data_IF_362801161382
#
_entry.id   IF_362801161382
#
_cell.length_a   1.000
_cell.length_b   1.000
_cell.length_c   1.000
_cell.angle_alpha   90.00
_cell.angle_beta   90.00
_cell.angle_gamma   90.00
#
_symmetry.space_group_name_H-M   'P 1'
#
loop_
_entity.id
_entity.type
_entity.pdbx_description
1 polymer ?
#
# COMPACT_ATOMS: atom_id res chain seq x y z
N UNK A 1 -5.94 -20.90 -38.83
CA UNK A 1 -6.06 -19.33 -38.61
C UNK A 1 -5.15 -18.59 -37.87
N UNK A 2 -4.28 -18.10 -38.04
CA UNK A 2 -3.59 -17.56 -36.61
C UNK A 2 -4.14 -15.78 -35.88
N UNK A 3 -3.90 -16.44 -34.98
CA UNK A 3 -4.33 -15.64 -33.80
C UNK A 3 -3.57 -13.95 -33.84
N UNK A 4 -4.14 -12.84 -34.11
CA UNK A 4 -3.43 -11.59 -34.13
C UNK A 4 -2.43 -11.42 -32.68
N UNK A 5 -1.70 -10.25 -32.83
CA UNK A 5 -1.21 -9.89 -31.70
C UNK A 5 -2.39 -8.86 -30.77
N UNK A 6 -3.03 -8.10 -31.21
CA UNK A 6 -4.30 -7.43 -30.77
C UNK A 6 -5.11 -8.58 -30.02
N UNK A 7 -5.45 -9.69 -30.68
CA UNK A 7 -6.43 -10.90 -30.71
C UNK A 7 -5.90 -11.21 -29.15
N UNK A 8 -4.84 -11.85 -29.42
CA UNK A 8 -3.60 -12.07 -28.20
C UNK A 8 -3.85 -11.13 -27.23
N UNK A 9 -3.70 -9.75 -27.26
CA UNK A 9 -3.77 -9.16 -25.74
C UNK A 9 -4.85 -9.09 -25.13
N UNK A 10 -6.18 -9.24 -26.47
CA UNK A 10 -7.89 -8.83 -25.44
C UNK A 10 -7.64 -10.26 -24.79
N UNK A 11 -7.46 -11.35 -25.20
CA UNK A 11 -7.60 -12.81 -24.83
C UNK A 11 -6.80 -12.88 -23.37
N UNK A 12 -5.20 -12.50 -23.61
CA UNK A 12 -4.90 -12.63 -22.15
C UNK A 12 -5.05 -11.40 -21.12
N UNK A 13 -5.87 -10.41 -21.35
CA UNK A 13 -6.40 -9.32 -20.62
C UNK A 13 -7.84 -10.33 -19.88
N UNK A 14 -8.06 -10.58 -20.98
CA UNK A 14 -9.56 -11.00 -20.01
C UNK A 14 -9.72 -12.05 -19.36
N UNK A 15 -8.55 -13.02 -19.59
CA UNK A 15 -8.36 -13.99 -19.06
C UNK A 15 -7.82 -13.69 -17.79
N UNK A 16 -6.64 -12.70 -17.43
CA UNK A 16 -6.01 -12.28 -16.05
C UNK A 16 -7.36 -11.77 -15.49
N UNK A 17 -8.33 -10.75 -16.03
CA UNK A 17 -9.23 -10.49 -15.13
C UNK A 17 -10.26 -11.31 -14.37
N UNK A 18 -10.72 -12.67 -14.90
CA UNK A 18 -11.40 -13.65 -14.69
C UNK A 18 -10.95 -14.09 -13.18
N UNK A 19 -9.43 -14.55 -13.76
CA UNK A 19 -8.39 -14.99 -12.94
C UNK A 19 -8.09 -14.53 -11.14
N UNK A 20 -8.07 -13.13 -11.67
CA UNK A 20 -8.35 -12.05 -10.56
C UNK A 20 -9.45 -11.93 -10.01
N UNK A 21 -10.68 -12.14 -10.45
CA UNK A 21 -11.87 -12.15 -9.34
C UNK A 21 -11.95 -13.55 -8.30
N UNK A 22 -11.23 -14.78 -8.85
CA UNK A 22 -11.22 -15.44 -8.14
C UNK A 22 -9.74 -15.58 -7.06
N UNK A 23 -9.32 -14.61 -7.13
CA UNK A 23 -8.51 -13.88 -6.36
C UNK A 23 -8.64 -12.62 -5.19
N UNK A 24 -9.87 -12.48 -5.37
CA UNK A 24 -10.56 -10.96 -4.78
C UNK A 24 -11.83 -11.03 -4.74
N UNK A 25 -12.30 -12.13 -4.03
CA UNK A 25 -13.90 -12.30 -4.38
C UNK A 25 -14.64 -12.31 -2.81
N UNK A 26 -13.74 -11.55 -1.98
CA UNK A 26 -14.27 -10.96 -0.55
C UNK A 26 -14.55 -9.30 -0.51
N UNK A 27 -15.19 -8.35 -0.13
CA UNK A 27 -14.68 -7.11 0.67
C UNK A 27 -15.19 -6.19 -0.49
N UNK A 28 -14.84 -4.77 0.05
CA UNK A 28 -14.77 -3.60 -0.77
C UNK A 28 -14.29 -3.50 -1.75
N UNK A 29 -12.56 -3.59 -1.12
CA UNK A 29 -11.40 -3.73 -2.19
C UNK A 29 -11.66 -4.74 -3.82
N UNK A 30 -12.94 -5.35 -3.42
CA UNK A 30 -12.70 -6.62 -4.86
C UNK A 30 -12.27 -6.24 -6.11
N UNK A 31 -12.98 -5.03 -6.55
CA UNK A 31 -12.66 -4.27 -7.91
C UNK A 31 -11.06 -3.26 -8.14
N UNK A 32 -10.58 -3.33 -6.83
CA UNK A 32 -9.36 -2.75 -6.92
C UNK A 32 -8.49 -3.34 -7.93
N UNK A 33 -7.82 -4.36 -7.93
CA UNK A 33 -7.75 -5.59 -8.83
C UNK A 33 -7.75 -5.48 -10.04
N UNK A 34 -9.15 -5.41 -10.71
CA UNK A 34 -9.42 -5.25 -12.13
C UNK A 34 -9.12 -3.88 -12.53
N UNK A 35 -9.16 -2.59 -11.22
CA UNK A 35 -8.44 -1.08 -11.87
C UNK A 35 -7.48 -1.10 -12.20
N UNK A 36 -6.53 -1.74 -11.39
CA UNK A 36 -5.01 -2.14 -11.70
C UNK A 36 -4.69 -2.83 -13.06
N UNK A 37 -5.56 -4.04 -13.10
CA UNK A 37 -5.24 -4.71 -15.01
C UNK A 37 -5.67 -3.90 -15.74
N UNK A 38 -6.92 -2.60 -15.77
CA UNK A 38 -7.00 -1.88 -17.01
C UNK A 38 -5.76 -0.75 -16.64
N UNK A 39 -5.60 -0.69 -16.49
CA UNK A 39 -4.56 0.64 -15.63
C UNK A 39 -2.84 0.30 -16.48
N UNK A 40 -2.85 -1.43 -16.13
CA UNK A 40 -1.56 -1.63 -16.36
C UNK A 40 -1.48 -2.02 -18.12
N UNK A 41 -2.77 -2.30 -18.63
CA UNK A 41 -3.70 -2.34 -20.07
C UNK A 41 -3.28 -0.96 -20.68
N UNK A 42 -3.59 0.08 -20.04
CA UNK A 42 -4.14 1.70 -21.33
C UNK A 42 -2.89 2.56 -20.32
N UNK A 43 -2.52 2.19 -19.40
CA UNK A 43 -2.06 3.28 -18.63
C UNK A 43 -0.54 3.81 -18.96
N UNK A 44 -0.04 3.09 -20.03
CA UNK A 44 1.05 2.92 -20.35
C UNK A 44 2.71 3.42 -18.82
N UNK A 45 2.75 2.85 -18.39
CA UNK A 45 3.64 3.31 -16.85
C UNK A 45 2.91 4.26 -16.54
N UNK A 46 2.05 4.94 -16.39
CA UNK A 46 1.77 6.13 -15.67
C UNK A 46 1.56 5.63 -14.19
N UNK A 47 1.87 6.39 -13.24
CA UNK A 47 1.52 6.24 -12.00
C UNK A 47 -0.20 5.82 -12.07
N UNK A 48 -0.58 5.26 -10.65
CA UNK A 48 -1.73 4.98 -10.29
C UNK A 48 -2.10 5.58 -8.83
N UNK A 49 -3.09 6.10 -8.98
CA UNK A 49 -3.90 6.28 -7.96
C UNK A 49 -5.11 5.87 -8.06
N UNK A 50 -5.96 5.47 -6.24
CA UNK A 50 -7.09 5.41 -6.06
C UNK A 50 -7.62 5.71 -4.67
N UNK A 51 -8.86 6.06 -4.48
CA UNK A 51 -9.87 6.42 -3.60
C UNK A 51 -9.67 4.91 -2.65
N UNK A 52 -10.36 3.74 -2.96
CA UNK A 52 -10.85 2.63 -2.48
C UNK A 52 -9.23 2.50 -2.02
N UNK A 53 -7.78 2.57 -2.53
CA UNK A 53 -6.20 2.13 -2.19
C UNK A 53 -6.08 3.00 -1.18
N UNK A 54 -6.34 4.19 -0.55
CA UNK A 54 -6.65 5.54 0.06
C UNK A 54 -7.42 4.94 1.29
N UNK A 55 -8.29 4.47 1.11
CA UNK A 55 -9.18 4.05 2.20
C UNK A 55 -8.50 2.40 3.22
N UNK A 56 -8.11 1.88 2.23
CA UNK A 56 -7.29 0.15 2.31
C UNK A 56 -6.34 0.90 3.74
N UNK A 57 -5.62 2.04 3.01
CA UNK A 57 -4.36 2.48 3.76
C UNK A 57 -4.33 2.64 4.98
N UNK A 58 -5.97 4.01 5.02
CA UNK A 58 -6.36 4.41 6.37
C UNK A 58 -6.78 3.60 7.25
N UNK A 59 -7.23 2.21 6.69
CA UNK A 59 -8.06 0.61 7.63
C UNK A 59 -6.48 0.47 8.16
N UNK A 60 -5.98 -0.33 7.35
CA UNK A 60 -4.10 -0.56 7.81
C UNK A 60 -3.63 0.17 8.98
N UNK A 61 -3.40 1.55 8.81
CA UNK A 61 -2.77 2.46 9.97
C UNK A 61 -3.68 2.56 10.75
N UNK A 62 -4.70 2.42 10.93
CA UNK A 62 -5.82 2.03 12.08
C UNK A 62 -5.89 0.82 12.89
N UNK A 63 -5.45 0.04 11.72
CA UNK A 63 -5.84 -1.37 12.22
C UNK A 63 -4.89 -1.65 14.02
N UNK A 64 -5.11 -1.62 14.76
CA UNK A 64 -4.85 -1.95 16.30
C UNK A 64 -3.49 -3.47 16.28
N UNK A 65 -2.20 -2.94 16.28
CA UNK A 65 -0.75 -3.98 16.37
C UNK A 65 -0.08 -3.03 17.46
N UNK A 66 0.75 -4.50 18.01
CA UNK A 66 2.15 -4.09 18.54
C UNK A 66 2.76 -3.32 18.32
N UNK A 67 3.42 -3.05 16.50
CA UNK A 67 3.91 -1.95 16.08
C UNK A 67 3.15 -1.43 14.88
N UNK A 68 1.81 -0.80 15.21
CA UNK A 68 1.35 -0.15 14.52
C UNK A 68 2.02 1.05 14.28
N UNK A 69 2.07 2.11 13.34
CA UNK A 69 3.25 3.72 13.72
C UNK A 69 2.04 4.38 14.35
N UNK A 70 0.66 4.60 14.16
CA UNK A 70 0.50 4.92 15.24
C UNK A 70 0.50 5.12 16.78
N UNK A 71 0.39 3.77 16.93
CA UNK A 71 0.71 3.11 18.53
C UNK A 71 2.20 3.90 18.70
N UNK A 72 3.05 3.61 18.11
CA UNK A 72 4.48 4.38 18.30
C UNK A 72 4.78 5.66 18.35
N UNK A 73 4.03 6.73 17.58
CA UNK A 73 4.14 7.52 17.64
C UNK A 73 3.12 8.31 18.78
N UNK A 74 2.17 8.00 19.20
CA UNK A 74 1.37 8.54 20.25
C UNK A 74 2.19 7.88 21.74
N UNK A 75 2.71 6.60 21.91
CA UNK A 75 4.00 6.67 22.47
C UNK A 75 4.57 7.25 22.92
N UNK A 76 5.45 7.93 21.89
CA UNK A 76 6.25 8.81 21.67
C UNK A 76 6.42 9.83 22.47
N UNK A 77 5.19 10.34 21.75
CA UNK A 77 4.37 11.96 22.06
C UNK A 77 4.28 11.49 23.51
N UNK A 78 3.14 10.97 24.29
CA UNK A 78 3.05 10.70 25.82
C UNK A 78 4.36 10.69 26.74
N UNK A 79 5.52 10.10 26.35
CA UNK A 79 6.43 10.03 27.19
C UNK A 79 7.30 11.58 27.18
N UNK A 80 6.90 11.98 26.16
CA UNK A 80 7.45 12.95 25.83
C UNK A 80 6.92 14.42 26.75
N UNK A 81 5.56 14.50 26.12
CA UNK A 81 4.59 15.43 26.50
C UNK A 81 4.90 16.36 27.57
N UNK A 82 5.77 15.90 28.77
CA UNK A 82 5.56 16.50 29.79
C UNK A 82 6.84 17.72 29.56
N UNK A 83 7.77 17.40 29.41
CA UNK A 83 8.91 18.30 28.78
C UNK A 83 8.31 18.93 27.30
N UNK A 84 7.67 18.84 26.24
CA UNK A 84 6.78 20.22 25.21
C UNK A 84 6.50 21.52 25.96
N UNK A 85 7.02 22.18 25.33
CA UNK A 85 6.51 23.36 25.25
C UNK A 85 4.77 23.45 25.14
N UNK A 86 3.97 24.47 25.11
CA UNK A 86 2.54 24.45 24.52
C UNK A 86 2.14 24.80 23.31
N UNK A 87 3.17 25.11 22.38
CA UNK A 87 3.06 25.38 21.01
C UNK A 87 4.52 24.67 20.97
N UNK A 88 4.23 23.83 19.17
CA UNK A 88 5.17 23.49 18.58
C UNK A 88 5.74 21.82 19.42
N UNK A 89 6.74 21.38 18.67
CA UNK A 89 7.29 20.01 19.27
C UNK A 89 8.49 20.27 19.77
N UNK A 90 9.15 19.28 20.87
CA UNK A 90 10.44 19.22 20.59
C UNK A 90 11.19 18.32 19.79
N UNK A 91 12.19 18.65 19.32
CA UNK A 91 13.62 17.94 18.63
C UNK A 91 13.30 16.65 19.00
N UNK A 92 13.66 16.23 20.24
CA UNK A 92 14.11 14.64 21.13
C UNK A 92 12.55 13.84 20.68
N UNK A 93 11.17 14.48 20.68
CA UNK A 93 10.11 13.75 20.27
C UNK A 93 10.57 13.00 18.97
N UNK A 94 10.54 14.11 18.20
CA UNK A 94 10.93 13.31 16.31
C UNK A 94 11.58 12.41 16.56
N UNK A 95 13.33 12.97 16.60
CA UNK A 95 14.36 11.91 17.26
C UNK A 95 13.60 10.60 17.54
N UNK A 96 13.12 10.02 18.65
CA UNK A 96 12.58 9.44 18.96
C UNK A 96 11.46 8.68 18.78
N UNK A 97 10.50 9.63 17.84
CA UNK A 97 9.46 8.87 16.81
C UNK A 97 10.30 8.26 16.06
N UNK A 98 11.34 9.13 14.93
CA UNK A 98 12.25 8.14 14.32
C UNK A 98 12.76 7.12 14.48
N UNK A 99 13.27 7.59 15.12
CA UNK A 99 14.53 5.81 15.98
C UNK A 99 13.38 4.53 16.17
N UNK A 100 12.37 5.03 16.46
CA UNK A 100 11.08 3.70 16.96
C UNK A 100 10.37 3.62 15.95
N UNK A 101 10.02 4.41 14.96
CA UNK A 101 9.69 3.48 12.97
C UNK A 101 10.79 3.16 12.59
N UNK A 102 11.88 3.34 12.31
CA UNK A 102 12.68 2.83 11.55
C UNK A 102 13.16 1.23 12.16
N UNK A 103 12.82 1.41 13.45
CA UNK A 103 13.22 -0.18 14.19
C UNK A 103 11.98 -1.27 14.18
N UNK A 104 10.48 -0.33 13.54
CA UNK A 104 9.45 -1.17 13.17
C UNK A 104 9.17 -1.75 12.08
N UNK A 105 8.03 -2.71 12.16
CA UNK A 105 7.58 -3.32 10.79
C UNK A 105 6.68 -2.15 10.07
N UNK A 106 7.00 -1.92 9.23
CA UNK A 106 6.11 -0.78 8.18
C UNK A 106 4.76 -1.75 7.99
N UNK A 107 3.72 -1.25 7.83
CA UNK A 107 2.45 -1.98 7.74
C UNK A 107 2.30 -2.10 6.01
N UNK A 108 2.21 -3.40 6.00
CA UNK A 108 1.83 -4.31 4.94
C UNK A 108 0.61 -4.63 4.57
N UNK A 109 0.41 -5.50 3.44
CA UNK A 109 -1.31 -5.61 2.75
C UNK A 109 -0.42 -7.51 2.79
N UNK A 110 -0.33 -7.82 3.63
CA UNK A 110 0.37 -9.36 4.26
C UNK A 110 -0.71 -9.91 5.11
N UNK A 111 -2.08 -9.35 5.77
CA UNK A 111 -2.49 -10.31 6.46
C UNK A 111 -3.39 -11.27 5.71
N UNK A 112 -4.08 -12.52 6.50
CA UNK A 112 -4.92 -13.34 5.93
C UNK A 112 -5.87 -12.96 5.34
N UNK A 113 -6.97 -11.59 5.44
CA UNK A 113 -8.24 -10.61 4.99
C UNK A 113 -7.40 -10.31 3.76
N UNK A 114 -6.02 -9.93 3.43
CA UNK A 114 -5.43 -9.43 2.42
C UNK A 114 -5.61 -10.32 1.70
N UNK A 115 -5.03 -11.47 1.18
CA UNK A 115 -4.93 -12.68 0.39
C UNK A 115 -6.15 -12.85 -0.42
N UNK A 116 -7.47 -12.00 0.60
CA UNK A 116 -8.73 -12.93 0.06
C UNK A 116 -9.70 -11.63 -0.74
N UNK A 117 -9.34 -10.51 -0.03
CA UNK A 117 -9.85 -9.12 -0.46
C UNK A 117 -9.09 -8.59 -1.66
N UNK A 118 -8.33 -9.13 -2.37
CA UNK A 118 -7.19 -8.45 -3.46
C UNK A 118 -6.27 -7.86 -3.09
N UNK A 119 -6.27 -7.00 -2.01
CA UNK A 119 -5.01 -6.34 -1.47
C UNK A 119 -3.63 -6.82 -1.64
N UNK A 120 -3.88 -7.96 -1.10
CA UNK A 120 -2.03 -8.56 -1.28
C UNK A 120 -1.55 -9.27 -2.71
N UNK A 121 -2.26 -9.07 -3.73
CA UNK A 121 -2.19 -9.26 -4.87
C UNK A 121 -1.73 -7.94 -5.35
N UNK A 122 -2.90 -7.15 -5.28
CA UNK A 122 -2.60 -5.56 -5.68
C UNK A 122 -1.49 -4.69 -5.21
N UNK A 123 -1.37 -4.74 -4.28
CA UNK A 123 -0.14 -4.12 -3.22
C UNK A 123 0.55 -4.92 -1.88
N UNK A 124 1.08 -5.90 -2.57
CA UNK A 124 1.51 -6.87 -1.25
C UNK A 124 2.70 -6.50 -0.66
N UNK A 125 3.57 -5.32 -1.18
CA UNK A 125 5.07 -4.92 -0.75
C UNK A 125 5.16 -3.59 -0.68
N UNK A 126 5.00 -2.77 0.23
CA UNK A 126 4.60 -1.58 0.30
C UNK A 126 6.63 -0.93 -0.18
N UNK A 127 7.02 -0.39 -1.02
CA UNK A 127 8.16 0.08 -1.31
C UNK A 127 8.97 0.84 -0.75
N UNK A 128 7.98 1.90 -0.37
CA UNK A 128 8.52 3.08 -0.01
C UNK A 128 7.37 3.66 1.28
N UNK A 129 7.62 4.68 2.28
CA UNK A 129 6.35 5.28 3.12
C UNK A 129 7.47 6.35 3.59
N UNK A 130 6.51 7.11 3.65
CA UNK A 130 6.71 8.46 4.18
C UNK A 130 5.98 8.73 5.38
N UNK A 131 6.39 9.37 6.67
CA UNK A 131 5.27 9.51 7.43
C UNK A 131 5.54 11.08 7.91
N UNK A 132 4.97 12.07 8.16
CA UNK A 132 5.36 13.39 8.32
C UNK A 132 4.50 13.98 9.22
N UNK A 133 4.53 14.39 10.40
CA UNK A 133 3.87 15.52 11.57
C UNK A 133 3.53 16.69 10.81
N UNK A 134 2.19 17.01 10.19
CA UNK A 134 1.70 17.99 9.95
C UNK A 134 1.33 19.18 10.68
N UNK A 135 0.85 19.04 12.00
CA UNK A 135 0.88 19.66 12.81
C UNK A 135 0.72 19.16 14.54
N UNK A 136 1.16 19.45 15.20
CA UNK A 136 1.37 18.89 16.94
C UNK A 136 1.07 20.01 18.03
N UNK A 137 -0.20 20.05 18.89
CA UNK A 137 -0.96 21.07 19.70
C UNK A 137 -1.15 20.24 20.86
N UNK A 138 0.02 21.20 22.05
CA UNK A 138 -0.30 20.80 23.69
C UNK A 138 -1.62 21.73 24.13
N UNK A 139 -2.41 20.94 24.80
CA UNK A 139 -3.18 21.85 25.67
C UNK A 139 -2.98 21.75 26.89
N UNK A 140 -4.08 22.07 28.26
CA UNK A 140 -4.02 22.30 29.39
C UNK A 140 -4.14 20.65 30.03
N UNK A 141 -5.32 20.29 29.34
CA UNK A 141 -5.65 18.55 29.84
C UNK A 141 -5.36 17.55 28.23
N UNK A 142 -4.38 17.58 28.04
CA UNK A 142 -3.77 16.69 26.53
C UNK A 142 -3.27 17.18 25.37
N UNK A 143 -3.57 16.79 24.62
CA UNK A 143 -2.41 17.11 23.43
C UNK A 143 -3.39 16.47 21.74
N UNK A 144 -3.64 17.10 20.83
CA UNK A 144 -3.55 17.10 19.43
C UNK A 144 -2.06 16.40 18.50
N UNK A 145 -2.34 15.71 17.70
CA UNK A 145 -1.30 15.46 16.46
C UNK A 145 -1.84 15.21 15.53
N UNK A 146 -1.18 16.01 14.09
CA UNK A 146 -1.97 15.32 12.78
C UNK A 146 -0.88 14.71 12.03
N UNK A 147 -1.00 13.63 11.46
CA UNK A 147 -0.10 13.19 10.60
C UNK A 147 -0.09 12.55 9.23
N UNK A 148 0.30 12.63 8.48
CA UNK A 148 0.32 11.98 6.83
C UNK A 148 0.91 11.09 6.98
N UNK A 149 0.36 9.73 6.55
CA UNK A 149 0.95 8.60 5.70
C UNK A 149 1.19 8.59 4.42
N UNK A 150 2.42 8.44 3.91
CA UNK A 150 2.38 8.69 1.97
C UNK A 150 3.19 7.02 1.65
N UNK A 151 2.48 6.24 1.02
CA UNK A 151 3.25 5.17 0.46
C UNK A 151 3.26 4.83 -1.44
N UNK A 152 3.79 4.53 -1.50
CA UNK A 152 4.27 3.51 -2.99
C UNK A 152 4.62 1.96 -2.82
N UNK A 153 3.90 1.68 -3.53
CA UNK A 153 4.46 0.47 -3.90
C UNK A 153 4.21 0.37 -5.73
N UNK A 154 5.06 -0.87 -6.05
CA UNK A 154 5.68 -1.34 -7.82
C UNK A 154 4.39 -2.02 -8.24
N UNK A 155 3.04 -2.14 -8.99
CA UNK A 155 2.34 -3.00 -9.72
C UNK A 155 3.31 -3.28 -10.56
N UNK A 156 3.84 -4.78 -10.58
CA UNK A 156 5.31 -5.11 -11.79
C UNK A 156 5.46 -6.41 -11.06
N UNK A 157 6.17 -7.45 -12.00
CA UNK A 157 6.50 -8.41 -11.72
C UNK A 157 8.22 -8.62 -12.14
N UNK A 158 9.27 -8.88 -10.73
CA UNK A 158 10.66 -9.02 -11.66
C UNK A 158 10.93 -10.81 -11.65
N UNK A 159 12.29 -10.96 -11.93
CA UNK A 159 12.72 -12.43 -12.21
C UNK A 159 12.30 -13.48 -11.12
N UNK A 160 12.97 -12.32 -10.01
CA UNK A 160 12.34 -13.02 -8.41
C UNK A 160 11.13 -14.14 -7.86
N UNK A 161 9.94 -12.34 -8.48
CA UNK A 161 8.91 -13.45 -8.26
C UNK A 161 8.31 -14.39 -8.87
N UNK A 162 8.61 -14.37 -10.26
CA UNK A 162 8.28 -15.62 -11.15
C UNK A 162 9.07 -17.08 -10.63
N UNK A 163 10.28 -16.98 -10.35
CA UNK A 163 10.68 -18.28 -9.85
C UNK A 163 10.08 -18.39 -8.38
N UNK A 164 9.77 -17.97 -7.59
CA UNK A 164 8.87 -18.36 -6.75
C UNK A 164 7.79 -19.27 -7.00
N UNK A 165 7.68 -20.39 -6.06
CA UNK A 165 6.87 -21.79 -6.42
C UNK A 165 5.49 -21.14 -6.18
N UNK A 166 5.24 -20.55 -5.43
CA UNK A 166 4.05 -20.14 -5.80
C UNK A 166 3.60 -18.99 -7.43
N UNK A 167 3.83 -18.03 -6.75
CA UNK A 167 3.96 -17.31 -8.14
C UNK A 167 3.81 -17.88 -9.95
N UNK A 168 5.07 -18.86 -9.98
CA UNK A 168 4.84 -19.45 -11.03
C UNK A 168 3.79 -20.58 -11.11
N UNK A 169 3.04 -21.11 -10.38
CA UNK A 169 2.10 -21.84 -10.74
C UNK A 169 0.57 -21.40 -10.70
N UNK A 170 0.28 -20.23 -10.70
CA UNK A 170 -1.12 -19.44 -10.71
C UNK A 170 -0.92 -18.58 -12.04
N UNK A 171 -1.65 -19.13 -13.19
CA UNK A 171 -2.02 -18.86 -14.18
C UNK A 171 -1.82 -17.08 -14.44
N UNK A 172 -2.50 -16.38 -13.85
CA UNK A 172 -2.62 -15.09 -13.86
C UNK A 172 -1.07 -14.52 -13.48
N UNK A 173 -0.36 -15.09 -12.49
CA UNK A 173 1.20 -14.28 -12.39
C UNK A 173 2.42 -14.83 -14.09
N UNK A 174 1.60 -15.45 -14.27
CA UNK A 174 2.13 -15.94 -15.72
C UNK A 174 1.51 -15.43 -16.87
N UNK A 175 0.61 -14.99 -16.65
CA UNK A 175 0.17 -13.80 -17.79
C UNK A 175 0.45 -12.71 -17.86
N UNK A 176 1.04 -12.34 -16.54
CA UNK A 176 1.08 -10.76 -15.91
C UNK A 176 2.73 -10.91 -16.57
N UNK A 177 3.43 -12.03 -15.69
CA UNK A 177 5.22 -11.78 -16.54
C UNK A 177 5.38 -11.91 -17.78
N UNK A 178 4.09 -12.47 -18.50
CA UNK A 178 4.38 -12.83 -19.94
C UNK A 178 4.07 -11.23 -20.92
N UNK A 179 3.23 -10.63 -20.80
CA UNK A 179 2.58 -9.36 -20.97
C UNK A 179 3.76 -8.52 -20.61
N UNK A 180 4.23 -8.33 -19.52
CA UNK A 180 5.53 -7.33 -19.49
C UNK A 180 6.67 -8.09 -20.02
N UNK A 181 7.14 -8.80 -19.73
CA UNK A 181 7.88 -9.10 -20.13
C UNK A 181 8.61 -9.28 -21.59
N UNK A 182 7.61 -9.84 -22.40
CA UNK A 182 7.78 -10.50 -23.82
C UNK A 182 7.86 -9.51 -24.63
N UNK A 183 9.07 -9.32 -25.60
CA UNK A 183 9.36 -8.30 -26.64
C UNK A 183 8.21 -7.77 -26.84
N UNK A 184 7.01 -8.43 -27.78
CA UNK A 184 6.07 -8.06 -28.38
C UNK A 184 4.75 -7.37 -27.50
N UNK A 185 5.54 -7.60 -26.88
CA UNK A 185 4.25 -6.91 -25.84
C UNK A 185 4.09 -6.20 -24.81
N UNK A 186 5.35 -6.23 -23.76
CA UNK A 186 6.21 -5.05 -22.93
C UNK A 186 5.28 -4.00 -22.45
N UNK A 187 4.17 -4.33 -22.00
CA UNK A 187 3.68 -3.59 -21.42
C UNK A 187 4.52 -3.55 -19.79
N UNK A 188 4.08 -1.72 -19.64
CA UNK A 188 4.97 -1.09 -18.80
C UNK A 188 4.72 -1.42 -17.12
N UNK A 189 5.42 -1.38 -16.14
CA UNK A 189 4.70 -1.60 -14.50
C UNK A 189 4.43 -0.27 -14.53
N UNK A 190 4.01 0.21 -13.13
CA UNK A 190 3.73 1.40 -12.98
C UNK A 190 3.46 1.37 -11.37
N UNK A 191 3.78 2.54 -10.51
CA UNK A 191 4.13 2.67 -9.68
C UNK A 191 2.20 2.84 -9.08
N UNK A 192 1.77 2.45 -8.41
CA UNK A 192 0.49 2.84 -6.91
C UNK A 192 1.16 3.87 -5.71
N UNK A 193 0.13 4.91 -5.51
CA UNK A 193 0.67 5.88 -4.64
C UNK A 193 -0.83 6.15 -3.87
N UNK A 194 -0.68 5.83 -2.51
CA UNK A 194 -2.05 6.22 -1.96
C UNK A 194 -1.33 6.61 -0.48
N UNK A 195 -2.21 7.35 0.52
CA UNK A 195 -2.09 8.05 1.55
C UNK A 195 -3.26 8.35 2.35
N UNK A 196 -2.58 8.44 3.80
CA UNK A 196 -4.13 8.71 4.33
C UNK A 196 -3.45 10.11 5.70
N UNK A 197 -4.21 11.00 6.25
CA UNK A 197 -4.34 11.95 7.25
C UNK A 197 -4.54 11.67 8.23
N UNK A 198 -3.69 11.12 9.22
CA UNK A 198 -4.65 10.79 10.78
C UNK A 198 -4.28 11.54 11.42
N UNK A 199 -5.86 12.05 12.76
CA UNK A 199 -5.55 12.89 13.60
C UNK A 199 -5.45 12.14 14.83
N UNK A 200 -4.68 12.20 15.11
CA UNK A 200 -4.37 11.31 17.04
C UNK A 200 -4.68 12.08 17.69
N UNK A 201 -4.83 12.03 19.15
CA UNK A 201 -4.86 12.53 20.30
C UNK A 201 -5.01 11.93 21.33
N UNK A 202 -5.00 12.57 22.53
CA UNK A 202 -5.13 12.25 24.11
C UNK A 202 -5.99 13.15 25.03
N UNK A 203 -6.68 13.06 25.52
CA UNK A 203 -6.96 14.21 26.61
C UNK A 203 -7.02 13.08 27.88
N UNK A 204 -6.21 14.34 29.34
CA UNK A 204 -5.98 13.67 30.24
C UNK A 204 -7.60 13.78 31.15
#
# INVERSE_FOLDING_TARGET
>A
TKISQSECIDILFAEMKELAKMLSFFGQYKTLIEDLIEHFRYGNGSNFHSQQLNLSFHEKINKYGYNSPIRIIKECIENGINSTPSTGYQPLILQSIKTKLLSSRLNKFNDFEDSFNGLGISVHDISAQKISLLSFQKYAIGWSATIHFVAQDHFGLDVTDIKNKTYSKYRFFRIWFFLQRHKDFAFKPFFTNFNTIERIENYL
#
